data_IF_620131725217
#
_entry.id   IF_620131725217
#
_cell.length_a   1.000
_cell.length_b   1.000
_cell.length_c   1.000
_cell.angle_alpha   90.00
_cell.angle_beta   90.00
_cell.angle_gamma   90.00
#
_symmetry.space_group_name_H-M   'P 1'
#
loop_
_entity.id
_entity.type
_entity.pdbx_description
1 polymer ?
#
# COMPACT_ATOMS: atom_id res chain seq x y z
N UNK A 1 -11.96 18.51 26.21
CA UNK A 1 -11.31 16.86 25.80
C UNK A 1 -12.05 15.84 26.75
N UNK A 2 -12.36 14.44 26.24
CA UNK A 2 -13.21 13.80 26.54
C UNK A 2 -12.47 13.17 28.31
N UNK A 3 -11.12 13.57 28.30
CA UNK A 3 -10.91 13.77 29.93
C UNK A 3 -11.69 14.57 30.96
N UNK A 4 -11.88 15.45 30.12
CA UNK A 4 -12.55 16.67 31.24
C UNK A 4 -13.87 15.79 31.31
N UNK A 5 -14.58 15.60 30.24
CA UNK A 5 -16.21 15.13 30.49
C UNK A 5 -15.92 14.07 31.33
N UNK A 6 -15.58 13.36 31.43
CA UNK A 6 -15.66 12.01 32.25
C UNK A 6 -15.07 12.28 33.80
N UNK A 7 -14.14 13.40 33.81
CA UNK A 7 -13.75 14.07 35.06
C UNK A 7 -14.99 14.97 35.68
N UNK A 8 -15.69 15.18 35.04
CA UNK A 8 -16.99 16.70 35.64
C UNK A 8 -18.17 15.37 35.66
N UNK A 9 -17.87 13.72 34.96
CA UNK A 9 -19.04 13.41 35.17
C UNK A 9 -18.73 12.29 36.51
N UNK A 10 -17.30 12.36 37.08
CA UNK A 10 -17.24 11.88 38.29
C UNK A 10 -17.29 12.67 39.73
N UNK A 11 -17.67 14.43 39.40
CA UNK A 11 -17.86 15.28 40.30
C UNK A 11 -19.02 14.79 41.03
N UNK A 12 -20.20 14.34 39.25
CA UNK A 12 -21.78 14.53 40.01
C UNK A 12 -21.94 13.20 40.47
N UNK A 13 -21.25 12.02 39.67
CA UNK A 13 -21.32 10.79 40.13
C UNK A 13 -20.27 9.99 40.18
N UNK A 14 -19.57 9.45 41.36
CA UNK A 14 -18.23 9.26 41.59
C UNK A 14 -18.16 7.82 41.63
N UNK A 15 -19.59 7.27 41.64
CA UNK A 15 -19.50 6.11 41.61
C UNK A 15 -19.48 5.23 40.27
N UNK A 16 -20.12 6.49 39.44
CA UNK A 16 -20.35 5.88 37.69
C UNK A 16 -19.55 5.14 36.99
N UNK A 17 -19.76 3.53 36.97
CA UNK A 17 -18.82 2.45 36.75
C UNK A 17 -18.19 3.02 35.16
N UNK A 18 -19.16 3.28 34.37
CA UNK A 18 -18.89 3.92 33.13
C UNK A 18 -17.57 4.79 32.92
N UNK A 19 -17.88 5.93 33.65
CA UNK A 19 -17.24 6.76 33.98
C UNK A 19 -15.87 6.60 33.97
N UNK A 20 -15.42 5.75 35.15
CA UNK A 20 -14.30 5.04 35.99
C UNK A 20 -13.46 4.25 34.54
N UNK A 21 -14.49 3.14 34.35
CA UNK A 21 -13.73 2.66 32.90
C UNK A 21 -13.23 3.60 31.98
N UNK A 22 -13.73 4.01 31.17
CA UNK A 22 -13.36 5.39 30.49
C UNK A 22 -12.48 5.96 30.71
N UNK A 23 -12.49 6.36 32.16
CA UNK A 23 -11.12 7.14 32.35
C UNK A 23 -10.17 6.94 32.49
N UNK A 24 -10.04 5.55 33.16
CA UNK A 24 -8.91 4.28 33.05
C UNK A 24 -8.17 4.13 31.88
N UNK A 25 -8.75 3.67 30.96
CA UNK A 25 -8.84 4.03 29.45
C UNK A 25 -7.85 4.85 29.05
N UNK A 26 -8.57 5.99 29.00
CA UNK A 26 -8.21 7.19 28.79
C UNK A 26 -6.75 7.54 29.36
N UNK A 27 -6.57 7.01 30.34
CA UNK A 27 -5.22 7.46 31.49
C UNK A 27 -4.10 6.03 31.08
N UNK A 28 -4.54 5.15 30.39
CA UNK A 28 -3.99 4.01 30.32
C UNK A 28 -3.15 4.62 28.60
N UNK A 29 -4.41 4.97 27.72
CA UNK A 29 -3.86 5.16 26.68
C UNK A 29 -2.71 6.22 26.87
N UNK A 30 -2.83 7.50 27.50
CA UNK A 30 -1.90 8.05 27.93
C UNK A 30 -0.40 7.70 28.06
N UNK A 31 -0.79 6.40 28.79
CA UNK A 31 0.22 6.06 29.17
C UNK A 31 1.41 4.91 28.78
N UNK A 32 0.28 3.92 27.57
CA UNK A 32 0.83 3.35 26.75
C UNK A 32 1.27 4.12 25.55
N UNK A 33 1.13 5.47 25.37
CA UNK A 33 1.54 6.13 24.39
C UNK A 33 2.73 6.11 23.43
N UNK A 34 3.97 5.57 24.61
CA UNK A 34 5.13 5.33 24.00
C UNK A 34 5.53 4.14 23.36
N UNK A 35 4.16 3.05 23.10
CA UNK A 35 4.78 1.77 22.10
C UNK A 35 3.24 1.59 21.29
N UNK A 36 1.88 1.94 22.20
CA UNK A 36 0.73 1.51 21.51
C UNK A 36 0.84 2.64 20.21
N UNK A 37 0.93 3.89 20.76
CA UNK A 37 0.60 4.94 19.97
C UNK A 37 1.18 4.79 18.80
N UNK A 38 2.41 4.19 18.47
CA UNK A 38 3.37 4.37 17.21
C UNK A 38 2.47 2.93 16.50
N UNK A 39 1.94 1.89 16.48
CA UNK A 39 1.25 0.88 16.38
C UNK A 39 -0.06 1.14 15.54
N UNK A 40 -0.57 2.31 16.07
CA UNK A 40 -2.00 2.33 15.92
C UNK A 40 -1.53 3.63 14.63
N UNK A 41 -0.90 4.50 14.89
CA UNK A 41 -0.28 5.20 13.46
C UNK A 41 0.46 4.50 12.47
N UNK A 42 1.20 3.52 12.64
CA UNK A 42 1.66 2.60 11.78
C UNK A 42 0.43 2.01 10.72
N UNK A 43 -0.69 1.41 11.71
CA UNK A 43 -2.10 0.55 11.37
C UNK A 43 -2.36 1.75 10.02
N UNK A 44 -2.61 2.79 10.01
CA UNK A 44 -3.40 4.34 9.37
C UNK A 44 -2.75 4.55 8.32
N UNK A 45 -1.16 4.42 8.72
CA UNK A 45 -0.15 4.78 7.54
C UNK A 45 -0.16 3.60 5.94
N UNK A 46 -0.45 2.38 6.16
CA UNK A 46 -0.25 1.41 5.39
C UNK A 46 -1.99 1.00 4.73
N UNK A 47 -3.14 2.19 5.00
CA UNK A 47 -4.09 2.08 4.11
C UNK A 47 -4.26 1.99 2.61
N UNK A 48 -4.55 1.08 2.39
CA UNK A 48 -4.45 0.90 0.79
C UNK A 48 -6.03 1.61 0.03
N UNK A 49 -5.42 2.56 -0.45
CA UNK A 49 -6.44 3.02 -1.77
C UNK A 49 -6.26 2.87 -3.08
N UNK A 50 -7.23 2.45 -3.64
CA UNK A 50 -7.83 2.00 -5.48
C UNK A 50 -6.72 3.13 -6.04
N UNK A 51 -6.19 2.72 -6.75
CA UNK A 51 -4.98 4.07 -7.71
C UNK A 51 -4.18 4.98 -7.14
N UNK A 52 -4.47 5.43 -5.70
CA UNK A 52 -3.87 6.29 -5.09
C UNK A 52 -2.76 5.90 -4.11
N UNK A 53 -2.17 4.28 -3.94
CA UNK A 53 -1.53 3.67 -2.93
C UNK A 53 -0.60 2.28 -3.62
N UNK A 54 0.14 2.47 -3.27
CA UNK A 54 1.03 0.90 -4.03
C UNK A 54 1.62 0.00 -2.74
N UNK A 55 1.93 -0.68 -2.41
CA UNK A 55 3.32 -1.37 -1.99
C UNK A 55 4.11 -2.24 -3.15
N UNK A 56 5.18 -1.62 -2.84
CA UNK A 56 6.63 -2.24 -3.80
C UNK A 56 7.54 -2.63 -2.98
N UNK A 57 8.07 -4.06 -3.47
CA UNK A 57 9.95 -4.32 -3.21
C UNK A 57 10.78 -3.85 -4.20
N UNK A 58 11.78 -3.16 -3.49
CA UNK A 58 12.68 -2.40 -4.38
C UNK A 58 13.51 -3.07 -4.73
N UNK A 59 13.79 -2.54 -5.67
CA UNK A 59 15.20 -3.23 -6.40
C UNK A 59 16.82 -2.63 -6.08
N UNK A 60 17.44 -3.23 -6.43
CA UNK A 60 19.34 -2.49 -6.06
C UNK A 60 19.16 -2.06 -4.76
N UNK A 61 19.02 -2.76 -3.71
CA UNK A 61 19.13 -2.48 -2.65
C UNK A 61 20.67 -1.98 -1.83
N UNK A 62 20.81 -1.61 -0.95
CA UNK A 62 21.79 -1.26 -0.42
C UNK A 62 22.27 -1.99 0.29
N UNK A 63 23.75 -1.89 1.10
CA UNK A 63 24.24 -3.02 2.24
C UNK A 63 23.75 -2.94 3.49
N UNK A 64 23.67 -4.65 3.24
CA UNK A 64 22.85 -5.02 4.27
C UNK A 64 22.56 -4.31 5.93
N UNK A 65 23.94 -3.97 6.48
CA UNK A 65 24.04 -3.02 7.53
C UNK A 65 23.00 -1.33 7.46
N UNK A 66 22.76 -1.35 6.45
CA UNK A 66 22.33 0.56 6.31
C UNK A 66 20.52 -0.27 6.17
N UNK A 67 20.50 -1.22 5.76
CA UNK A 67 18.71 -1.88 5.95
C UNK A 67 18.48 -1.90 6.90
N UNK A 68 19.12 -2.85 7.93
CA UNK A 68 19.09 -3.12 9.45
C UNK A 68 18.59 -2.04 9.67
N UNK A 69 18.87 -0.95 9.98
CA UNK A 69 18.56 0.91 10.73
C UNK A 69 16.96 1.10 10.19
N UNK A 70 16.37 0.70 9.20
CA UNK A 70 15.14 1.04 8.73
C UNK A 70 14.46 0.25 9.60
N UNK A 71 13.55 1.68 10.25
CA UNK A 71 12.05 0.79 10.92
C UNK A 71 10.64 0.96 9.67
N UNK A 72 9.84 -0.10 10.14
CA UNK A 72 8.39 -0.31 9.68
C UNK A 72 7.66 1.32 10.13
N UNK A 73 6.89 1.97 9.06
CA UNK A 73 6.33 3.43 9.48
C UNK A 73 7.79 4.52 9.00
N UNK A 74 8.47 4.23 9.19
CA UNK A 74 9.91 5.48 8.86
C UNK A 74 9.36 6.19 7.35
N UNK A 75 9.10 7.70 7.65
CA UNK A 75 9.21 8.09 6.16
C UNK A 75 10.45 7.90 5.49
N UNK A 76 10.52 8.44 4.04
CA UNK A 76 11.61 8.30 3.43
C UNK A 76 11.41 9.16 2.14
N UNK A 77 12.14 9.24 1.55
CA UNK A 77 12.37 10.30 0.60
C UNK A 77 12.45 9.43 -1.29
N UNK A 78 11.45 10.59 -1.85
CA UNK A 78 11.38 9.95 -3.21
C UNK A 78 12.15 11.25 -3.80
N UNK A 79 13.50 10.37 -4.89
CA UNK A 79 13.57 11.43 -5.70
C UNK A 79 13.88 10.54 -7.49
N UNK A 80 14.09 11.43 -8.78
CA UNK A 80 14.50 11.41 -9.51
C UNK A 80 15.22 11.19 -9.81
N UNK A 81 16.30 10.56 -10.82
CA UNK A 81 17.25 10.31 -11.54
C UNK A 81 17.47 9.87 -12.75
N UNK A 82 18.40 9.91 -13.70
CA UNK A 82 18.70 9.10 -15.09
C UNK A 82 17.70 8.18 -15.35
N UNK A 83 16.59 8.46 -15.44
CA UNK A 83 15.03 7.94 -15.63
C UNK A 83 14.95 6.73 -15.03
N UNK A 84 15.18 6.93 -13.51
CA UNK A 84 14.78 5.63 -12.30
C UNK A 84 14.42 6.67 -11.22
N UNK A 85 13.44 6.09 -10.64
CA UNK A 85 12.87 6.36 -8.75
C UNK A 85 14.15 5.77 -8.06
N UNK A 86 15.34 6.47 -7.12
CA UNK A 86 15.54 6.11 -6.06
C UNK A 86 14.82 6.87 -4.79
N UNK A 87 14.93 5.76 -3.56
CA UNK A 87 14.53 5.73 -2.37
C UNK A 87 15.79 6.27 -1.76
N UNK A 88 15.59 7.08 -0.92
CA UNK A 88 16.64 7.29 0.10
C UNK A 88 15.79 8.13 1.72
N UNK A 89 16.64 8.17 2.90
CA UNK A 89 16.89 8.56 3.94
C UNK A 89 17.65 9.41 3.94
N UNK A 90 17.11 10.82 3.97
CA UNK A 90 17.86 11.89 3.45
C UNK A 90 19.36 11.67 2.50
N UNK A 91 20.47 11.77 2.98
CA UNK A 91 21.68 11.30 1.93
C UNK A 91 22.04 9.67 1.46
N UNK A 92 21.07 9.14 2.31
CA UNK A 92 21.68 7.37 2.61
C UNK A 92 20.47 6.91 1.43
N UNK A 93 21.32 6.38 0.52
CA UNK A 93 20.68 5.40 -0.59
C UNK A 93 20.20 4.33 0.24
N UNK A 94 18.79 3.62 0.05
CA UNK A 94 18.15 3.06 0.36
C UNK A 94 17.87 1.50 -1.10
N UNK A 95 17.13 2.00 -1.74
CA UNK A 95 17.32 1.28 -3.07
C UNK A 95 16.48 1.95 -4.69
N UNK A 96 15.54 1.24 -5.67
CA UNK A 96 15.52 1.43 -6.61
C UNK A 96 13.80 0.99 -6.39
N UNK A 97 12.96 1.80 -7.31
CA UNK A 97 11.80 1.43 -7.64
C UNK A 97 12.24 0.49 -9.24
N UNK A 98 10.96 -0.98 -9.29
CA UNK A 98 10.84 -1.62 -10.49
C UNK A 98 10.74 -0.22 -11.25
N UNK A 99 11.29 -0.71 -12.95
CA UNK A 99 11.81 0.13 -13.86
C UNK A 99 9.73 0.29 -14.58
N UNK A 100 9.14 -0.82 -14.45
CA UNK A 100 7.76 -0.43 -15.26
C UNK A 100 6.59 0.38 -13.89
N UNK A 101 7.28 0.52 -13.04
CA UNK A 101 6.54 1.46 -11.81
C UNK A 101 7.21 2.68 -11.85
N UNK A 102 8.51 2.66 -12.07
CA UNK A 102 9.88 3.59 -12.35
C UNK A 102 9.51 4.32 -13.05
N UNK A 103 9.24 4.34 -14.56
CA UNK A 103 8.99 4.68 -15.46
C UNK A 103 7.56 5.66 -15.49
N UNK A 104 6.33 4.85 -14.86
CA UNK A 104 4.90 5.47 -14.90
C UNK A 104 5.25 6.41 -13.59
N UNK A 105 5.67 6.46 -12.38
CA UNK A 105 5.65 7.78 -11.79
C UNK A 105 6.49 8.72 -11.80
N UNK A 106 7.67 8.61 -12.82
CA UNK A 106 8.57 9.93 -13.00
C UNK A 106 7.42 11.01 -14.09
N UNK A 107 6.74 9.70 -15.06
CA UNK A 107 5.49 11.08 -15.68
C UNK A 107 4.98 11.67 -14.85
N UNK A 108 4.51 10.92 -13.72
CA UNK A 108 3.39 11.54 -12.85
C UNK A 108 4.10 12.45 -11.48
N UNK A 109 5.18 12.61 -11.63
CA UNK A 109 6.10 13.20 -10.65
C UNK A 109 7.01 14.81 -11.43
N UNK A 110 6.92 14.28 -12.32
CA UNK A 110 7.29 15.51 -13.60
C UNK A 110 6.00 16.30 -13.79
N UNK A 111 4.96 15.09 -14.30
CA UNK A 111 3.65 16.41 -13.91
C UNK A 111 2.92 16.85 -13.11
N UNK A 112 3.70 17.07 -12.10
CA UNK A 112 3.42 17.88 -10.42
C UNK A 112 2.92 17.01 -9.26
N UNK A 113 2.13 15.38 -9.59
CA UNK A 113 1.74 15.08 -8.53
C UNK A 113 3.36 14.52 -7.12
N UNK A 114 2.86 14.68 -6.28
CA UNK A 114 3.27 14.77 -4.84
C UNK A 114 3.56 12.96 -4.37
N UNK A 115 3.74 12.71 -3.52
CA UNK A 115 4.27 10.71 -3.32
C UNK A 115 4.77 11.19 -1.83
N UNK A 116 4.08 10.33 -0.96
CA UNK A 116 4.97 9.90 0.14
C UNK A 116 5.44 8.82 -0.03
N UNK A 117 6.15 7.98 0.99
CA UNK A 117 6.72 6.59 0.92
C UNK A 117 7.32 6.85 2.55
N UNK A 118 6.90 5.63 3.02
CA UNK A 118 7.33 5.06 3.94
C UNK A 118 7.53 3.15 4.23
N UNK A 119 8.40 3.20 4.59
CA UNK A 119 8.87 1.52 4.69
C UNK A 119 7.63 0.68 5.57
N UNK A 120 7.60 -0.07 4.84
CA UNK A 120 6.51 -1.52 5.05
C UNK A 120 7.16 -2.55 6.12
N UNK A 121 8.14 -2.97 5.35
CA UNK A 121 9.16 -3.56 6.27
C UNK A 121 10.60 -3.81 4.98
N UNK A 122 11.59 -3.97 6.25
CA UNK A 122 12.62 -4.19 6.03
C UNK A 122 13.43 -5.37 6.56
N UNK A 123 14.31 -5.70 5.99
CA UNK A 123 15.40 -6.93 6.41
C UNK A 123 16.99 -6.86 5.37
N UNK A 124 17.77 -7.70 5.42
CA UNK A 124 18.95 -7.66 5.35
C UNK A 124 19.17 -7.78 3.36
N UNK A 125 17.86 -8.36 3.12
CA UNK A 125 17.52 -9.25 2.12
C UNK A 125 16.60 -7.98 0.68
N UNK A 126 15.46 -7.84 1.69
CA UNK A 126 14.54 -7.51 1.41
C UNK A 126 13.88 -6.23 1.75
N UNK A 127 13.37 -4.86 0.99
CA UNK A 127 13.17 -4.07 1.61
C UNK A 127 11.49 -3.62 0.76
N UNK A 128 10.63 -3.50 1.22
CA UNK A 128 9.26 -3.06 0.93
C UNK A 128 8.75 -1.49 1.66
N UNK A 129 7.96 -0.94 0.33
CA UNK A 129 8.12 -0.07 0.77
C UNK A 129 6.07 0.37 0.52
N UNK A 130 5.61 1.35 1.22
CA UNK A 130 4.45 2.14 1.26
C UNK A 130 4.40 2.88 0.35
N UNK A 131 3.84 3.38 -0.85
CA UNK A 131 4.18 4.72 -1.65
C UNK A 131 2.30 4.61 -1.67
N UNK A 132 2.09 6.53 -1.15
CA UNK A 132 1.05 7.37 -1.30
C UNK A 132 0.88 8.16 -2.36
N UNK A 133 -0.06 8.66 -2.87
CA UNK A 133 -0.42 9.61 -3.42
C UNK A 133 -0.87 10.97 -2.77
N UNK A 134 0.30 11.76 -2.75
CA UNK A 134 -0.89 13.33 -1.63
C UNK A 134 -1.37 14.19 -2.66
N UNK A 135 -1.16 14.21 -3.65
CA UNK A 135 -1.50 15.51 -4.14
C UNK A 135 -1.51 14.91 -5.61
N UNK A 136 -2.30 15.01 -6.60
CA UNK A 136 -2.60 15.07 -8.01
C UNK A 136 -2.76 16.33 -8.81
N UNK A 137 -1.77 16.08 -9.84
CA UNK A 137 -1.87 17.77 -10.98
C UNK A 137 -2.92 17.41 -11.66
N UNK A 138 -3.91 18.76 -12.18
CA UNK A 138 -5.02 18.53 -12.70
C UNK A 138 -5.14 17.78 -13.95
N UNK A 139 -3.97 17.71 -14.81
CA UNK A 139 -3.58 16.98 -16.39
C UNK A 139 -3.85 15.35 -16.03
N UNK A 140 -3.96 15.16 -14.81
CA UNK A 140 -3.89 13.59 -14.66
C UNK A 140 -5.09 13.24 -13.38
N UNK A 141 -6.24 14.36 -13.70
CA UNK A 141 -7.40 14.12 -12.70
C UNK A 141 -8.19 12.72 -12.91
N UNK A 142 -8.07 12.45 -14.38
CA UNK A 142 -8.56 10.90 -14.39
C UNK A 142 -7.67 9.84 -14.98
N UNK A 143 -6.54 9.92 -14.41
CA UNK A 143 -5.69 8.80 -14.42
C UNK A 143 -4.76 8.56 -12.79
N UNK A 144 -5.40 7.17 -12.52
CA UNK A 144 -4.68 6.72 -11.08
C UNK A 144 -3.34 6.27 -11.47
N UNK A 145 -2.31 6.94 -10.09
CA UNK A 145 -0.88 6.77 -10.14
C UNK A 145 -0.65 5.32 -10.34
N UNK A 146 -1.49 4.36 -9.80
CA UNK A 146 -1.12 2.74 -9.65
C UNK A 146 -2.34 2.17 -10.55
N UNK A 147 -2.13 1.65 -11.03
CA UNK A 147 -2.89 0.50 -11.52
C UNK A 147 -2.97 -1.09 -10.60
N UNK A 148 -4.29 -1.36 -10.76
CA UNK A 148 -4.70 -2.39 -10.36
C UNK A 148 -4.33 -3.29 -11.54
N UNK A 149 -3.62 -4.45 -10.96
CA UNK A 149 -3.24 -6.07 -11.49
C UNK A 149 -4.95 -6.65 -11.02
N UNK A 150 -5.42 -6.40 -12.27
CA UNK A 150 -7.01 -7.18 -12.60
C UNK A 150 -6.02 -8.61 -12.65
N UNK A 151 -5.89 -9.69 -11.97
CA UNK A 151 -5.59 -10.88 -12.36
C UNK A 151 -6.94 -11.10 -13.42
N UNK A 152 -6.37 -11.17 -14.59
CA UNK A 152 -7.57 -11.98 -15.94
C UNK A 152 -7.33 -13.25 -15.04
N UNK A 153 -8.47 -13.84 -14.89
CA UNK A 153 -9.02 -15.10 -14.76
C UNK A 153 -9.03 -15.58 -16.09
N UNK A 154 -8.25 -15.97 -16.52
CA UNK A 154 -8.40 -16.63 -18.14
C UNK A 154 -9.40 -17.80 -17.79
N UNK A 155 -10.70 -17.26 -17.74
CA UNK A 155 -12.01 -17.80 -18.11
C UNK A 155 -11.85 -18.81 -19.48
N UNK A 156 -11.80 -20.30 -19.20
CA UNK A 156 -11.22 -21.16 -20.11
C UNK A 156 -12.18 -21.02 -20.78
N UNK A 157 -12.57 -20.40 -21.69
CA UNK A 157 -13.63 -20.76 -22.77
C UNK A 157 -13.37 -22.02 -22.96
N UNK A 158 -14.22 -22.98 -22.59
CA UNK A 158 -14.47 -23.85 -22.99
C UNK A 158 -15.24 -23.86 -24.63
N UNK A 159 -14.18 -23.53 -25.95
CA UNK A 159 -14.64 -23.93 -27.02
C UNK A 159 -15.82 -25.20 -27.22
N UNK A 160 -16.82 -25.55 -27.22
CA UNK A 160 -17.69 -27.11 -27.12
C UNK A 160 -17.30 -26.75 -28.76
N UNK A 161 -16.71 -27.86 -29.09
CA UNK A 161 -16.87 -27.98 -30.56
C UNK A 161 -18.16 -28.90 -30.81
N UNK A 162 -19.31 -28.68 -31.18
CA UNK A 162 -20.08 -29.39 -32.00
C UNK A 162 -19.73 -29.68 -33.44
N UNK A 163 -18.99 -31.22 -32.77
CA UNK A 163 -19.37 -32.58 -33.66
C UNK A 163 -20.81 -32.71 -34.64
N UNK A 164 -20.88 -31.85 -35.73
CA UNK A 164 -22.36 -31.96 -36.26
C UNK A 164 -21.76 -33.53 -37.11
N UNK A 165 -22.45 -34.54 -36.48
CA UNK A 165 -22.48 -35.75 -37.44
C UNK A 165 -22.90 -35.40 -38.50
N UNK A 166 -22.06 -35.92 -39.91
CA UNK A 166 -23.04 -35.92 -41.42
C UNK A 166 -23.02 -37.71 -41.03
N UNK A 167 -23.63 -38.17 -41.11
CA UNK A 167 -24.22 -39.29 -41.77
C UNK A 167 -24.15 -39.04 -43.18
N UNK A 168 -23.32 -39.76 -44.06
CA UNK A 168 -23.66 -39.67 -45.49
C UNK A 168 -23.33 -41.34 -45.65
N UNK A 169 -24.96 -42.20 -46.29
CA UNK A 169 -25.16 -43.02 -46.64
C UNK A 169 -25.08 -42.98 -48.17
N UNK A 170 -24.05 -43.39 -48.96
CA UNK A 170 -24.19 -43.89 -50.11
C UNK A 170 -23.17 -45.03 -50.26
N UNK A 171 -23.83 -46.34 -50.58
CA UNK A 171 -25.01 -47.07 -51.48
C UNK A 171 -23.85 -47.55 -52.87
N UNK A 172 -23.94 -49.01 -52.73
CA UNK A 172 -23.30 -49.61 -53.85
C UNK A 172 -23.50 -49.51 -55.41
N UNK A 173 -22.46 -50.04 -55.47
CA UNK A 173 -22.97 -50.87 -56.93
C UNK A 173 -21.42 -50.96 -57.38
N UNK A 174 -21.16 -51.99 -58.04
CA UNK A 174 -21.05 -53.30 -58.58
C UNK A 174 -19.84 -52.52 -60.23
N UNK A 175 -19.22 -53.19 -60.60
CA UNK A 175 -18.43 -54.09 -61.31
C UNK A 175 -17.36 -54.50 -61.47
#
# INVERSE_FOLDING_TARGET
>A
SAKNTYQKVLEIDPLNSIALKNLKKVKNDFAKDSSNGIIIQVNNIFLEETGKTKIVELINLAQAEMLLTLRTGQSVDISVKRLKVFISEGKKYIGVLPDDLGKRLIKFIKGGNKYEVFIKSANNQNVTIFIRELKKANKFKDQPSFLQMVEKKLSLRKNGKNNKDYDDESDMSEE
#
